data_IF_070834555854
#
_entry.id   IF_070834555854
#
_cell.length_a   1.000
_cell.length_b   1.000
_cell.length_c   1.000
_cell.angle_alpha   90.00
_cell.angle_beta   90.00
_cell.angle_gamma   90.00
#
_symmetry.space_group_name_H-M   'P 1'
#
loop_
_entity.id
_entity.type
_entity.pdbx_description
1 polymer ?
#
# COMPACT_ATOMS: atom_id res chain seq x y z
N UNK A 1 41.43 -7.00 40.22
CA UNK A 1 40.19 -7.70 39.56
C UNK A 1 39.39 -6.73 38.72
N UNK A 2 38.97 -6.49 37.73
CA UNK A 2 38.07 -5.47 36.76
C UNK A 2 36.70 -5.71 37.20
N UNK A 3 36.13 -4.63 38.43
CA UNK A 3 34.79 -5.61 39.02
C UNK A 3 33.66 -4.72 38.42
N UNK A 4 33.51 -5.62 37.47
CA UNK A 4 32.31 -5.03 36.54
C UNK A 4 30.98 -6.04 36.94
N UNK A 5 29.99 -5.26 37.43
CA UNK A 5 29.10 -5.97 37.88
C UNK A 5 28.27 -7.23 37.07
N UNK A 6 27.88 -8.16 37.58
CA UNK A 6 27.13 -8.92 36.58
C UNK A 6 26.07 -8.58 35.87
N UNK A 7 24.99 -8.12 36.88
CA UNK A 7 24.05 -7.51 36.26
C UNK A 7 23.83 -6.25 35.07
N UNK A 8 24.54 -5.57 35.01
CA UNK A 8 25.08 -4.82 33.78
C UNK A 8 25.40 -5.43 32.80
N UNK A 9 26.29 -6.47 32.68
CA UNK A 9 26.65 -7.47 31.47
C UNK A 9 25.17 -7.96 30.65
N UNK A 10 24.53 -8.41 32.07
CA UNK A 10 23.34 -9.12 31.76
C UNK A 10 22.41 -8.25 31.10
N UNK A 11 22.17 -7.19 31.59
CA UNK A 11 21.17 -6.36 31.07
C UNK A 11 21.53 -5.63 29.75
N UNK A 12 22.94 -5.56 29.66
CA UNK A 12 23.45 -5.15 28.07
C UNK A 12 23.10 -6.17 27.05
N UNK A 13 23.46 -6.75 27.28
CA UNK A 13 23.17 -8.27 26.27
C UNK A 13 21.46 -8.33 26.51
N UNK A 14 20.74 -8.05 27.59
CA UNK A 14 19.34 -8.41 27.16
C UNK A 14 18.63 -7.43 26.02
N UNK A 15 19.24 -6.08 26.30
CA UNK A 15 18.64 -4.81 25.37
C UNK A 15 18.97 -5.01 24.26
N UNK A 16 20.47 -5.39 23.77
CA UNK A 16 20.67 -5.68 22.69
C UNK A 16 20.28 -7.31 21.45
N UNK A 17 20.08 -7.98 22.35
CA UNK A 17 18.70 -9.06 22.32
C UNK A 17 17.35 -8.82 21.94
N UNK A 18 16.93 -7.60 22.91
CA UNK A 18 15.42 -7.48 22.47
C UNK A 18 15.46 -6.19 21.27
N UNK A 19 16.71 -5.22 21.08
CA UNK A 19 17.17 -4.85 19.88
C UNK A 19 17.07 -5.50 18.16
N UNK A 20 17.71 -6.66 18.53
CA UNK A 20 17.69 -7.51 17.35
C UNK A 20 15.81 -8.13 17.18
N UNK A 21 15.73 -8.74 18.29
CA UNK A 21 14.40 -9.14 18.18
C UNK A 21 12.95 -8.55 17.69
N UNK A 22 13.72 -7.17 17.84
CA UNK A 22 12.50 -5.92 17.20
C UNK A 22 12.86 -5.54 15.86
N UNK A 23 14.33 -5.49 15.40
CA UNK A 23 14.26 -5.36 14.00
C UNK A 23 13.97 -6.77 12.97
N UNK A 24 14.08 -7.65 13.44
CA UNK A 24 13.91 -9.21 13.26
C UNK A 24 12.42 -8.97 12.88
N UNK A 25 11.28 -8.12 13.82
CA UNK A 25 10.20 -8.45 13.92
C UNK A 25 9.29 -7.01 12.50
N UNK A 26 10.29 -6.32 12.69
CA UNK A 26 10.27 -5.05 11.95
C UNK A 26 10.16 -5.34 10.62
N UNK A 27 10.94 -6.77 10.10
CA UNK A 27 10.70 -7.18 8.83
C UNK A 27 9.67 -7.50 8.45
N UNK A 28 8.90 -8.47 9.27
CA UNK A 28 7.44 -9.03 9.51
C UNK A 28 6.17 -8.38 9.57
N UNK A 29 6.34 -7.15 10.17
CA UNK A 29 5.17 -6.60 10.89
C UNK A 29 4.56 -5.42 10.08
N UNK A 30 3.36 -5.27 10.72
CA UNK A 30 2.54 -4.22 9.48
C UNK A 30 3.04 -2.99 9.64
N UNK A 31 2.72 -1.67 8.66
CA UNK A 31 3.37 -0.20 8.74
C UNK A 31 2.52 0.24 10.52
N UNK A 32 1.24 -0.07 10.75
CA UNK A 32 1.16 0.41 12.11
C UNK A 32 1.70 0.15 13.30
N UNK A 33 3.09 -1.11 13.68
CA UNK A 33 3.48 -0.66 14.91
C UNK A 33 4.95 -0.07 14.77
N UNK A 34 4.95 0.49 13.15
CA UNK A 34 6.64 1.47 13.39
C UNK A 34 6.57 2.54 14.66
N UNK A 35 5.64 3.38 14.98
CA UNK A 35 5.66 4.23 16.26
C UNK A 35 6.08 3.49 17.19
N UNK A 36 5.74 2.45 17.54
CA UNK A 36 5.73 1.73 18.72
C UNK A 36 7.29 1.23 18.76
N UNK A 37 7.72 0.77 18.09
CA UNK A 37 8.84 -0.24 17.15
C UNK A 37 10.53 0.93 17.84
N UNK A 38 9.90 1.75 16.62
CA UNK A 38 10.55 2.81 17.11
C UNK A 38 11.31 3.58 18.21
N UNK A 39 10.04 3.91 19.07
CA UNK A 39 10.08 4.37 20.59
C UNK A 39 10.71 2.86 21.04
N UNK A 40 9.93 1.80 21.36
CA UNK A 40 10.61 0.30 21.86
C UNK A 40 12.44 0.38 21.33
N UNK A 41 12.89 0.93 20.44
CA UNK A 41 13.72 0.70 19.82
C UNK A 41 15.00 1.53 20.45
N UNK A 42 14.50 2.83 20.51
CA UNK A 42 15.18 3.95 21.56
C UNK A 42 15.33 3.66 22.65
N UNK A 43 14.41 3.40 23.82
CA UNK A 43 14.33 2.79 24.62
C UNK A 43 15.63 2.00 24.95
N UNK A 44 15.65 0.94 24.52
CA UNK A 44 16.46 0.03 24.89
C UNK A 44 17.40 0.06 24.55
N UNK A 45 17.88 0.66 23.24
CA UNK A 45 19.65 1.86 22.94
C UNK A 45 19.67 2.65 24.50
N UNK A 46 18.81 3.52 24.46
CA UNK A 46 19.32 4.24 25.41
C UNK A 46 19.40 3.24 27.17
N UNK A 47 18.82 2.29 27.47
CA UNK A 47 19.31 1.14 28.05
C UNK A 47 20.35 0.09 28.21
N UNK A 48 20.97 0.05 26.76
CA UNK A 48 21.82 -0.77 26.19
C UNK A 48 23.41 0.05 26.69
N UNK A 49 23.01 1.38 26.57
CA UNK A 49 24.26 2.53 26.25
C UNK A 49 24.13 2.73 27.67
N UNK A 50 23.38 3.04 28.62
CA UNK A 50 23.67 3.18 29.99
C UNK A 50 24.43 1.94 30.63
N UNK A 51 24.02 0.16 30.54
CA UNK A 51 24.40 -0.41 30.65
C UNK A 51 25.87 -0.78 30.51
N UNK A 52 26.64 0.15 29.03
CA UNK A 52 27.54 -0.25 29.11
C UNK A 52 28.92 0.64 29.25
N UNK A 53 28.48 1.71 30.08
CA UNK A 53 29.52 2.74 30.49
C UNK A 53 29.68 1.75 31.88
N UNK A 54 30.88 2.12 32.36
CA UNK A 54 31.73 1.33 34.12
C UNK A 54 31.34 2.31 34.80
N UNK A 55 31.07 2.39 36.10
CA UNK A 55 30.40 2.84 37.06
C UNK A 55 31.63 3.43 37.73
N UNK A 56 32.81 3.22 37.43
CA UNK A 56 34.31 3.87 37.57
C UNK A 56 34.95 4.43 36.76
N UNK A 57 34.46 4.73 35.50
CA UNK A 57 34.67 5.54 34.55
C UNK A 57 34.33 6.37 35.41
N UNK A 58 36.09 7.36 35.50
CA UNK A 58 36.02 9.39 35.43
C UNK A 58 35.57 9.23 34.17
N UNK A 59 35.00 10.11 34.48
CA UNK A 59 34.21 11.05 32.87
C UNK A 59 35.36 11.68 32.43
N UNK A 60 35.76 10.66 31.24
CA UNK A 60 37.10 11.23 30.54
C UNK A 60 36.25 12.62 29.92
N UNK A 61 36.68 13.87 30.18
CA UNK A 61 36.05 15.35 29.76
C UNK A 61 36.26 15.00 28.20
N UNK A 62 37.06 13.92 27.69
CA UNK A 62 36.50 14.02 25.80
C UNK A 62 35.71 12.77 25.38
N UNK A 63 34.62 12.37 26.12
CA UNK A 63 33.64 11.93 25.28
C UNK A 63 33.03 13.05 24.70
N UNK A 64 33.01 13.10 23.38
CA UNK A 64 33.45 14.78 22.86
C UNK A 64 32.18 14.88 22.86
N UNK A 65 31.48 16.41 23.48
CA UNK A 65 30.62 16.97 23.63
C UNK A 65 29.60 17.13 22.13
N UNK A 66 30.57 16.96 21.36
CA UNK A 66 30.54 16.69 19.79
C UNK A 66 29.37 15.26 19.46
N UNK A 67 29.48 14.25 20.33
CA UNK A 67 28.60 13.29 19.82
C UNK A 67 27.47 13.49 20.20
N UNK A 68 26.73 14.00 21.14
CA UNK A 68 25.70 13.86 21.94
C UNK A 68 25.21 15.32 21.42
N UNK A 69 26.00 16.32 20.84
CA UNK A 69 25.18 17.24 20.24
C UNK A 69 24.42 17.14 18.89
N UNK A 70 25.27 15.99 18.20
CA UNK A 70 24.93 15.34 16.63
C UNK A 70 24.09 14.24 17.24
N UNK A 71 24.18 13.51 17.81
CA UNK A 71 22.93 12.17 18.22
C UNK A 71 21.67 12.32 18.50
N UNK A 72 21.85 13.11 19.42
CA UNK A 72 20.43 13.74 20.13
C UNK A 72 19.14 14.75 19.22
N UNK A 73 20.05 15.63 18.25
CA UNK A 73 19.03 16.00 17.19
C UNK A 73 18.91 14.72 15.75
N UNK A 74 19.87 13.83 15.63
CA UNK A 74 19.88 13.16 14.49
C UNK A 74 18.26 12.29 15.51
N UNK A 75 18.17 11.64 16.41
CA UNK A 75 17.46 11.03 17.55
C UNK A 75 16.17 11.56 17.04
N UNK A 76 15.93 12.83 17.24
CA UNK A 76 14.77 13.73 17.03
C UNK A 76 14.11 13.85 15.74
N UNK A 77 15.48 14.13 14.74
CA UNK A 77 14.75 14.09 13.26
C UNK A 77 14.14 12.55 12.94
N UNK A 78 14.62 11.95 13.83
CA UNK A 78 14.27 10.50 13.15
C UNK A 78 12.86 10.12 13.67
N UNK A 79 12.35 10.75 15.18
CA UNK A 79 11.14 10.59 15.86
C UNK A 79 10.13 11.39 14.73
N UNK A 80 10.78 12.46 14.23
CA UNK A 80 9.62 13.05 13.89
C UNK A 80 9.42 12.86 12.63
N UNK A 81 10.45 12.32 11.48
CA UNK A 81 9.86 11.58 10.22
C UNK A 81 8.95 10.34 10.72
N UNK A 82 9.55 9.62 11.60
CA UNK A 82 8.92 8.09 11.60
C UNK A 82 6.78 8.63 12.45
N UNK A 83 7.18 9.44 13.39
CA UNK A 83 5.66 9.97 13.56
C UNK A 83 4.83 10.83 12.33
N UNK A 84 5.64 11.22 11.28
CA UNK A 84 4.61 11.82 10.37
C UNK A 84 4.43 10.84 9.32
N UNK A 85 5.15 9.92 9.01
CA UNK A 85 5.04 8.62 8.16
C UNK A 85 3.48 8.06 8.87
N UNK A 86 4.21 7.58 9.95
CA UNK A 86 2.65 6.95 10.74
C UNK A 86 1.60 8.01 10.93
N UNK A 87 1.60 8.74 11.10
CA UNK A 87 0.37 9.45 11.04
C UNK A 87 -0.24 9.71 9.95
N UNK A 88 0.30 9.82 8.73
CA UNK A 88 -0.25 10.06 7.34
C UNK A 88 -0.74 8.16 6.90
N UNK A 89 -0.34 7.35 7.50
CA UNK A 89 -1.02 5.73 7.39
C UNK A 89 -2.05 5.38 8.48
N UNK A 90 -2.18 6.17 9.34
CA UNK A 90 -3.04 6.35 10.31
C UNK A 90 -4.48 6.86 9.99
N UNK A 91 -4.14 7.75 8.98
CA UNK A 91 -5.10 8.90 8.69
C UNK A 91 -5.63 8.41 7.22
N UNK A 92 -4.89 7.73 6.12
CA UNK A 92 -5.34 6.75 5.00
C UNK A 92 -6.01 5.64 5.28
N UNK A 93 -5.58 4.82 6.19
CA UNK A 93 -6.32 3.86 6.81
C UNK A 93 -7.67 3.61 7.13
N UNK A 94 -8.20 5.10 7.76
CA UNK A 94 -9.31 5.53 8.44
C UNK A 94 -10.05 6.06 7.37
N UNK A 95 -9.53 6.71 6.50
CA UNK A 95 -10.19 7.26 5.15
C UNK A 95 -10.35 5.80 4.19
N UNK A 96 -9.29 4.86 3.88
CA UNK A 96 -9.90 4.13 3.20
C UNK A 96 -11.13 3.28 3.65
N UNK A 97 -11.31 3.12 5.32
CA UNK A 97 -12.36 2.53 5.65
C UNK A 97 -13.64 3.30 5.62
N UNK A 98 -13.58 4.43 5.60
CA UNK A 98 -14.65 5.06 5.10
C UNK A 98 -15.17 4.82 3.81
N UNK A 99 -13.88 5.22 2.90
CA UNK A 99 -14.41 4.79 1.19
C UNK A 99 -14.73 3.39 0.96
N UNK A 100 -14.48 2.70 1.81
CA UNK A 100 -14.80 1.19 1.67
C UNK A 100 -15.81 1.07 2.18
N UNK A 101 -16.47 1.22 2.91
CA UNK A 101 -18.34 1.55 3.57
C UNK A 101 -19.03 2.19 2.83
N UNK A 102 -18.73 3.34 2.09
CA UNK A 102 -19.48 4.34 1.17
C UNK A 102 -19.98 3.38 -0.30
N UNK A 103 -19.15 2.09 -0.61
CA UNK A 103 -18.83 1.61 -1.50
C UNK A 103 -19.85 0.53 -1.06
N UNK A 104 -20.22 0.44 -0.16
CA UNK A 104 -21.26 -0.87 0.00
C UNK A 104 -22.77 -0.34 0.18
N UNK A 105 -22.71 0.90 0.81
CA UNK A 105 -23.80 1.89 1.16
C UNK A 105 -25.01 2.24 0.09
N UNK A 106 -24.17 3.63 0.26
CA UNK A 106 -24.43 4.65 -0.75
C UNK A 106 -23.25 5.81 -0.97
N UNK A 107 -23.20 7.19 -1.47
CA UNK A 107 -22.72 7.96 -1.22
C UNK A 107 -22.64 8.78 -0.57
N UNK A 108 -21.48 8.97 0.05
CA UNK A 108 -21.57 9.65 1.41
C UNK A 108 -21.71 11.27 1.59
N UNK A 109 -23.03 11.53 2.82
CA UNK A 109 -22.90 13.28 2.94
C UNK A 109 -21.81 14.22 2.78
N UNK A 110 -21.92 15.36 2.26
CA UNK A 110 -21.09 16.18 1.20
C UNK A 110 -19.64 16.54 2.51
N UNK A 111 -20.63 17.00 3.74
CA UNK A 111 -19.80 16.93 4.78
C UNK A 111 -18.44 15.99 5.35
N UNK A 112 -19.02 14.52 5.45
CA UNK A 112 -18.56 13.53 5.66
C UNK A 112 -17.07 13.14 5.05
N UNK A 113 -17.72 13.27 3.58
CA UNK A 113 -16.74 13.53 2.05
C UNK A 113 -16.12 14.40 2.35
N UNK A 114 -15.93 15.81 2.53
CA UNK A 114 -15.34 16.96 2.43
C UNK A 114 -14.87 16.78 4.11
N UNK A 115 -14.71 16.37 4.76
CA UNK A 115 -13.92 15.73 6.14
C UNK A 115 -12.87 14.94 5.97
N UNK A 116 -13.25 13.75 5.11
CA UNK A 116 -12.40 12.53 5.38
C UNK A 116 -11.38 13.28 4.10
N UNK A 117 -11.62 13.99 2.81
CA UNK A 117 -10.94 15.03 1.72
C UNK A 117 -9.97 15.19 2.37
N UNK A 118 -10.31 16.94 3.46
CA UNK A 118 -9.19 17.23 3.94
C UNK A 118 -8.13 16.13 5.11
N UNK A 119 -8.73 15.52 5.67
CA UNK A 119 -7.78 14.86 6.18
C UNK A 119 -6.65 13.65 5.68
N UNK A 120 -7.32 13.37 4.48
CA UNK A 120 -5.93 13.07 3.44
C UNK A 120 -5.78 13.67 2.66
N UNK A 121 -5.91 15.14 2.52
CA UNK A 121 -4.49 16.07 2.17
C UNK A 121 -3.66 16.35 3.20
N UNK A 122 -4.37 16.05 4.17
CA UNK A 122 -2.78 16.48 5.61
C UNK A 122 -1.96 15.39 5.42
N UNK A 123 -2.63 14.25 4.85
CA UNK A 123 -2.06 12.75 5.04
C UNK A 123 -1.08 12.51 4.38
N UNK A 124 -0.94 13.19 2.91
CA UNK A 124 -0.32 13.64 2.08
C UNK A 124 0.67 14.67 2.09
N UNK A 125 0.41 15.84 2.53
CA UNK A 125 0.84 16.84 3.67
C UNK A 125 2.17 16.50 4.15
N UNK A 126 1.97 15.38 5.35
CA UNK A 126 3.20 14.38 6.17
C UNK A 126 3.91 13.88 5.68
N UNK A 127 3.42 13.14 4.59
CA UNK A 127 4.06 12.19 3.82
C UNK A 127 3.70 12.37 2.35
N UNK A 128 4.53 13.25 1.59
CA UNK A 128 4.13 13.31 0.33
C UNK A 128 4.49 12.21 -0.62
N UNK A 129 5.41 11.43 -0.58
CA UNK A 129 5.48 9.84 -1.19
C UNK A 129 5.02 8.75 -0.78
N UNK A 130 4.23 9.07 0.41
CA UNK A 130 3.12 7.96 0.47
C UNK A 130 2.10 6.97 -0.53
N UNK A 131 2.70 6.21 -1.19
CA UNK A 131 1.42 5.75 -2.04
C UNK A 131 -0.05 5.61 -1.28
N UNK A 132 -0.42 5.15 -0.58
CA UNK A 132 -1.32 4.88 0.32
C UNK A 132 -2.27 6.10 0.37
N UNK A 133 -1.70 6.93 0.71
CA UNK A 133 -2.18 8.38 0.95
C UNK A 133 -2.72 8.73 -0.34
N UNK A 134 -1.40 8.99 -2.15
CA UNK A 134 -1.72 9.32 -2.65
C UNK A 134 -3.00 8.72 -3.51
N UNK A 135 -2.92 7.33 -3.41
CA UNK A 135 -4.54 6.19 -3.53
C UNK A 135 -5.63 6.87 -3.17
N UNK A 136 -5.78 7.08 -1.84
CA UNK A 136 -6.53 7.24 -1.08
C UNK A 136 -7.64 8.59 -1.59
N UNK A 137 -6.19 9.74 -2.04
CA UNK A 137 -6.53 10.81 -2.35
C UNK A 137 -7.61 11.07 -3.65
N UNK A 138 -6.73 10.06 -4.76
CA UNK A 138 -7.29 9.88 -5.91
C UNK A 138 -8.61 9.23 -6.19
N UNK A 139 -9.02 8.41 -4.95
CA UNK A 139 -10.66 7.63 -4.73
C UNK A 139 -11.44 9.00 -4.34
N UNK A 140 -11.00 9.22 -3.56
CA UNK A 140 -11.73 10.63 -2.78
C UNK A 140 -12.09 11.60 -4.23
N UNK A 141 -11.39 12.24 -4.88
CA UNK A 141 -11.17 12.70 -6.07
C UNK A 141 -12.27 11.98 -6.76
N UNK A 142 -12.53 10.70 -7.24
CA UNK A 142 -13.30 10.04 -7.97
C UNK A 142 -14.91 10.18 -7.56
N UNK A 143 -15.04 10.22 -5.79
CA UNK A 143 -16.14 10.29 -5.51
C UNK A 143 -16.63 11.32 -5.32
N UNK A 144 -15.76 12.91 -5.56
CA UNK A 144 -15.95 14.14 -5.81
C UNK A 144 -17.35 14.17 -7.50
N UNK A 145 -16.92 13.34 -8.81
CA UNK A 145 -18.39 13.35 -9.23
C UNK A 145 -19.26 13.17 -9.01
N UNK A 146 -19.87 12.38 -7.93
CA UNK A 146 -21.25 11.84 -7.20
C UNK A 146 -21.56 12.79 -6.42
N UNK A 147 -20.98 14.27 -6.49
CA UNK A 147 -21.40 15.47 -5.64
C UNK A 147 -21.47 16.73 -6.78
N UNK A 148 -21.14 16.62 -7.86
CA UNK A 148 -20.76 17.57 -8.93
C UNK A 148 -21.62 16.94 -10.01
N UNK A 149 -22.70 18.32 -10.62
CA UNK A 149 -23.49 18.15 -11.50
C UNK A 149 -22.58 18.12 -12.98
N UNK A 150 -21.86 17.11 -13.10
CA UNK A 150 -20.63 16.52 -13.72
C UNK A 150 -19.34 16.05 -14.01
N UNK A 151 -18.82 15.61 -15.02
CA UNK A 151 -17.38 15.06 -14.69
C UNK A 151 -16.70 16.08 -15.00
N UNK A 152 -15.33 16.26 -14.59
CA UNK A 152 -14.14 17.18 -14.07
C UNK A 152 -13.10 17.01 -14.35
N UNK A 153 -12.60 16.88 -15.74
CA UNK A 153 -11.81 16.41 -16.61
C UNK A 153 -9.76 16.75 -15.82
N UNK A 154 -10.02 18.19 -15.09
CA UNK A 154 -8.79 18.63 -14.13
C UNK A 154 -8.24 17.73 -12.98
N UNK A 155 -9.73 16.97 -12.51
CA UNK A 155 -9.47 16.59 -11.16
C UNK A 155 -9.73 14.71 -11.48
N UNK A 156 -10.00 14.57 -12.68
CA UNK A 156 -9.43 13.04 -13.33
C UNK A 156 -7.81 13.32 -13.30
N UNK A 157 -7.52 14.41 -14.24
CA UNK A 157 -6.13 14.08 -14.45
C UNK A 157 -5.04 14.19 -13.32
N UNK A 158 -5.55 15.06 -12.40
CA UNK A 158 -4.98 15.25 -10.78
C UNK A 158 -4.85 14.02 -10.36
N UNK A 159 -6.01 13.21 -10.23
CA UNK A 159 -6.03 12.03 -9.40
C UNK A 159 -5.03 10.50 -10.25
N UNK A 160 -4.95 10.88 -11.73
CA UNK A 160 -4.24 9.94 -12.47
C UNK A 160 -2.38 10.04 -11.99
N UNK A 161 -2.29 11.48 -11.99
CA UNK A 161 -1.02 12.49 -11.71
C UNK A 161 -0.64 11.55 -9.70
N UNK A 162 -1.52 11.52 -9.30
CA UNK A 162 -0.93 10.58 -8.00
C UNK A 162 -1.29 9.32 -7.87
N UNK A 163 -2.00 8.97 -8.69
CA UNK A 163 -2.09 7.22 -8.77
C UNK A 163 -0.17 6.68 -9.46
N UNK A 164 0.17 7.47 -10.57
CA UNK A 164 1.64 7.13 -11.04
C UNK A 164 2.33 7.71 -10.31
N UNK A 165 2.29 8.68 -9.16
CA UNK A 165 3.11 9.02 -8.52
C UNK A 165 3.06 7.47 -7.47
N UNK A 166 2.03 7.17 -6.96
CA UNK A 166 2.23 6.37 -5.97
C UNK A 166 2.62 4.86 -6.71
N UNK A 167 2.27 4.74 -7.62
CA UNK A 167 2.94 3.62 -8.83
C UNK A 167 4.56 3.29 -8.62
N UNK A 168 5.11 4.93 -8.75
CA UNK A 168 6.52 4.93 -8.79
C UNK A 168 7.08 4.86 -7.17
N UNK A 169 6.50 5.35 -6.28
CA UNK A 169 6.77 5.08 -5.37
C UNK A 169 6.61 3.34 -4.45
N UNK A 170 5.54 2.50 -5.15
CA UNK A 170 5.27 0.89 -4.92
C UNK A 170 5.22 0.44 -5.91
N UNK A 171 5.81 0.12 -7.16
CA UNK A 171 5.81 -0.46 -8.14
C UNK A 171 5.24 -1.91 -8.10
N UNK A 172 5.87 -2.64 -6.83
CA UNK A 172 5.09 -4.14 -6.97
C UNK A 172 3.70 -4.24 -6.31
N UNK A 173 3.08 -2.95 -5.73
CA UNK A 173 1.92 -2.96 -5.61
C UNK A 173 0.65 -3.36 -6.78
N UNK A 174 -0.11 -4.73 -6.69
CA UNK A 174 -0.76 -4.59 -7.61
C UNK A 174 -2.30 -3.96 -7.91
N UNK A 175 -2.36 -3.36 -6.54
CA UNK A 175 -3.70 -2.48 -6.00
C UNK A 175 -3.75 -0.94 -7.09
N UNK A 176 -2.32 -0.24 -6.74
CA UNK A 176 -2.17 0.71 -7.46
C UNK A 176 -2.36 0.43 -9.05
N UNK A 177 -1.96 -0.20 -9.50
CA UNK A 177 -2.03 -0.55 -10.98
C UNK A 177 -3.03 -1.00 -11.33
N UNK A 178 -3.96 -1.75 -10.25
CA UNK A 178 -5.56 -2.15 -10.44
C UNK A 178 -6.24 -0.66 -10.54
N UNK A 179 -6.05 0.52 -9.77
CA UNK A 179 -6.53 1.85 -9.24
C UNK A 179 -5.95 2.72 -10.69
N UNK A 180 -4.66 2.56 -11.18
CA UNK A 180 -4.25 3.26 -12.33
C UNK A 180 -5.76 2.91 -12.97
N UNK A 181 -5.59 1.46 -14.16
CA UNK A 181 -6.42 0.82 -14.88
C UNK A 181 -7.91 1.31 -14.47
N UNK A 182 -8.43 1.49 -13.53
CA UNK A 182 -9.73 1.92 -13.09
C UNK A 182 -9.94 3.13 -13.29
N UNK A 183 -8.80 4.11 -13.26
CA UNK A 183 -9.24 5.61 -13.34
C UNK A 183 -9.03 5.60 -14.83
N UNK A 184 -8.72 5.30 -15.77
CA UNK A 184 -8.31 5.07 -16.74
C UNK A 184 -9.67 4.75 -17.38
N UNK A 185 -10.35 3.72 -17.56
CA UNK A 185 -11.76 2.98 -17.67
C UNK A 185 -12.64 3.88 -17.37
N UNK A 186 -12.71 4.57 -16.15
CA UNK A 186 -13.26 5.86 -15.90
C UNK A 186 -13.43 7.02 -16.79
N UNK A 187 -12.30 7.33 -17.12
CA UNK A 187 -12.19 8.64 -18.61
C UNK A 187 -12.74 7.93 -19.66
N UNK A 188 -12.83 6.85 -19.72
CA UNK A 188 -13.39 6.51 -21.48
C UNK A 188 -11.96 6.29 -21.98
N UNK A 189 -10.55 6.37 -21.77
CA UNK A 189 -9.48 5.60 -22.06
C UNK A 189 -8.44 4.24 -22.04
N UNK A 190 -9.26 3.83 -22.76
CA UNK A 190 -8.98 2.46 -23.04
C UNK A 190 -7.26 2.01 -23.52
N UNK A 191 -6.86 2.94 -23.35
CA UNK A 191 -5.35 3.23 -23.56
C UNK A 191 -4.08 2.35 -23.98
N UNK A 192 -2.23 2.49 -24.01
CA UNK A 192 -1.73 1.86 -23.78
C UNK A 192 -1.17 1.39 -22.20
N UNK A 193 -1.97 2.44 -21.37
CA UNK A 193 -1.46 2.95 -20.27
C UNK A 193 -2.23 2.03 -19.46
N UNK A 194 -3.24 2.13 -19.95
CA UNK A 194 -4.95 0.76 -19.02
C UNK A 194 -4.41 -0.49 -19.47
N UNK A 195 -3.61 -0.86 -20.40
CA UNK A 195 -3.40 -2.45 -20.95
C UNK A 195 -2.36 -2.65 -19.98
N UNK A 196 -1.08 -1.59 -19.68
CA UNK A 196 -0.12 -2.10 -18.80
C UNK A 196 -0.45 -1.98 -17.52
N UNK A 197 -1.33 -1.49 -17.05
CA UNK A 197 -1.68 -1.33 -15.54
C UNK A 197 -2.26 -2.74 -15.23
N UNK A 198 -3.63 -3.03 -16.45
CA UNK A 198 -3.85 -4.63 -16.22
C UNK A 198 -3.07 -5.73 -16.24
N UNK A 199 -1.49 -5.35 -17.04
CA UNK A 199 -0.90 -6.07 -17.01
C UNK A 199 0.13 -6.61 -15.78
N UNK A 200 0.52 -5.17 -15.44
CA UNK A 200 1.07 -5.79 -14.00
C UNK A 200 0.27 -6.01 -12.94
N UNK A 201 -1.24 -5.97 -13.12
CA UNK A 201 -2.01 -6.04 -11.62
C UNK A 201 -2.14 -7.26 -11.70
N UNK A 202 -2.53 -7.96 -12.65
CA UNK A 202 -2.44 -9.55 -13.13
C UNK A 202 -1.02 -10.23 -12.60
N UNK A 203 -0.32 -9.85 -13.18
CA UNK A 203 0.99 -10.01 -12.86
C UNK A 203 1.97 -10.42 -11.33
N UNK A 204 1.34 -9.13 -10.60
CA UNK A 204 1.92 -9.16 -9.87
C UNK A 204 1.27 -9.53 -7.76
N UNK A 205 0.26 -9.94 -8.59
CA UNK A 205 -0.88 -10.86 -7.24
C UNK A 205 -1.95 -11.99 -7.69
N UNK A 206 -1.54 -13.19 -9.11
CA UNK A 206 -2.40 -13.56 -9.35
C UNK A 206 -3.04 -14.23 -8.29
N UNK A 207 -2.43 -14.60 -7.15
CA UNK A 207 -3.07 -15.13 -5.99
C UNK A 207 -4.12 -14.31 -5.24
N UNK A 208 -4.31 -13.19 -5.67
CA UNK A 208 -5.08 -12.19 -4.29
C UNK A 208 -6.48 -12.47 -4.87
N UNK A 209 -7.16 -13.30 -4.54
CA UNK A 209 -9.28 -13.73 -4.90
C UNK A 209 -9.31 -12.01 -4.66
N UNK A 210 -9.28 -10.95 -3.85
CA UNK A 210 -10.24 -9.55 -4.15
C UNK A 210 -9.15 -8.90 -4.97
N UNK A 211 -8.25 -9.11 -5.50
CA UNK A 211 -7.94 -8.05 -6.45
C UNK A 211 -8.22 -9.07 -8.03
N UNK A 212 -8.51 -10.26 -7.88
CA UNK A 212 -8.51 -10.84 -9.25
C UNK A 212 -10.13 -10.51 -10.06
N UNK A 213 -11.34 -10.42 -8.77
CA UNK A 213 -12.21 -10.69 -8.43
C UNK A 213 -12.82 -9.07 -9.38
N UNK A 214 -11.48 -8.01 -8.70
CA UNK A 214 -12.02 -6.80 -9.21
C UNK A 214 -11.12 -6.40 -10.87
N UNK A 215 -10.28 -7.66 -11.17
CA UNK A 215 -9.40 -7.70 -12.16
C UNK A 215 -10.40 -8.03 -13.49
N UNK A 216 -11.27 -9.22 -12.94
CA UNK A 216 -12.51 -9.77 -14.00
C UNK A 216 -13.46 -8.26 -14.26
N UNK A 217 -14.11 -8.00 -12.74
CA UNK A 217 -14.89 -6.91 -13.34
C UNK A 217 -14.13 -5.60 -14.16
N UNK A 218 -13.01 -5.11 -13.81
CA UNK A 218 -12.65 -4.25 -14.85
C UNK A 218 -12.74 -4.90 -16.04
N UNK A 219 -11.80 -5.38 -16.40
CA UNK A 219 -11.92 -6.35 -17.82
C UNK A 219 -13.23 -6.52 -18.49
N UNK A 220 -14.08 -7.08 -17.76
CA UNK A 220 -15.65 -6.87 -18.60
C UNK A 220 -16.43 -5.63 -18.72
N UNK A 221 -16.11 -4.73 -17.88
CA UNK A 221 -17.22 -3.66 -17.94
C UNK A 221 -15.78 -2.66 -20.14
N UNK A 222 -15.04 -2.75 -19.16
CA UNK A 222 -13.93 -2.65 -20.63
C UNK A 222 -14.09 -3.32 -21.72
N UNK A 223 -14.92 -4.50 -21.91
CA UNK A 223 -14.73 -5.21 -23.17
C UNK A 223 -15.29 -5.02 -24.35
N UNK A 224 -16.49 -3.98 -24.62
CA UNK A 224 -16.78 -3.14 -25.69
C UNK A 224 -15.36 -2.83 -26.45
N UNK A 225 -14.26 -2.84 -25.52
CA UNK A 225 -13.16 -1.28 -26.12
C UNK A 225 -11.87 -2.26 -26.45
N UNK A 226 -11.81 -3.80 -25.79
CA UNK A 226 -10.56 -4.76 -25.97
C UNK A 226 -10.23 -4.80 -27.25
N UNK A 227 -9.31 -4.82 -27.57
CA UNK A 227 -8.66 -5.59 -28.90
C UNK A 227 -8.66 -7.11 -28.43
N UNK A 228 -8.32 -7.78 -29.77
CA UNK A 228 -8.91 -9.54 -29.86
C UNK A 228 -7.43 -9.84 -28.37
N UNK A 229 -5.85 -9.10 -28.61
CA UNK A 229 -5.12 -9.83 -27.82
C UNK A 229 -5.45 -9.30 -26.06
N UNK A 230 -6.20 -8.37 -25.51
CA UNK A 230 -6.61 -8.04 -24.38
C UNK A 230 -7.59 -9.05 -24.13
N UNK A 231 -8.81 -8.98 -24.75
CA UNK A 231 -9.72 -10.28 -24.55
C UNK A 231 -9.10 -11.89 -24.28
N UNK A 232 -7.64 -11.94 -24.63
CA UNK A 232 -7.17 -13.41 -24.10
C UNK A 232 -6.93 -13.06 -22.67
N UNK A 233 -6.49 -11.67 -22.53
CA UNK A 233 -6.24 -11.89 -20.91
C UNK A 233 -7.42 -11.76 -20.29
N UNK A 234 -8.56 -11.08 -20.44
CA UNK A 234 -9.93 -11.48 -19.74
C UNK A 234 -10.12 -13.23 -19.69
N UNK A 235 -10.06 -13.63 -20.75
CA UNK A 235 -10.29 -15.05 -20.79
C UNK A 235 -9.73 -16.00 -19.43
N UNK A 236 -8.05 -15.85 -19.40
CA UNK A 236 -7.05 -15.74 -18.68
C UNK A 236 -7.16 -15.92 -17.50
N UNK A 237 -7.75 -14.55 -17.04
CA UNK A 237 -8.25 -13.63 -15.81
C UNK A 237 -9.76 -14.24 -15.30
N UNK A 238 -10.30 -14.87 -16.27
CA UNK A 238 -11.77 -15.53 -16.33
C UNK A 238 -11.70 -16.46 -15.63
N UNK A 239 -10.72 -17.64 -16.46
CA UNK A 239 -10.30 -19.28 -16.17
C UNK A 239 -9.66 -19.23 -14.64
N UNK A 240 -8.88 -18.02 -14.20
CA UNK A 240 -8.35 -18.19 -13.02
C UNK A 240 -9.15 -17.65 -11.63
N UNK A 241 -10.30 -17.01 -12.08
CA UNK A 241 -11.53 -16.72 -11.02
C UNK A 241 -12.25 -18.00 -11.16
N UNK A 242 -12.20 -18.77 -11.98
CA UNK A 242 -13.06 -19.56 -12.01
C UNK A 242 -12.64 -21.40 -11.28
N UNK A 243 -11.31 -20.66 -11.06
CA UNK A 243 -10.47 -21.83 -10.17
C UNK A 243 -10.48 -21.08 -8.75
N UNK A 244 -10.55 -20.31 -8.65
CA UNK A 244 -9.98 -19.74 -7.00
C UNK A 244 -11.29 -19.18 -6.62
N UNK A 245 -12.92 -19.33 -7.35
CA UNK A 245 -13.79 -18.42 -7.02
C UNK A 245 -15.14 -19.13 -7.77
N UNK A 246 -15.22 -20.39 -7.95
CA UNK A 246 -16.40 -21.10 -9.27
C UNK A 246 -17.71 -20.15 -8.85
N UNK A 247 -18.12 -20.44 -7.99
CA UNK A 247 -19.65 -20.38 -7.92
C UNK A 247 -19.85 -18.46 -7.86
N UNK A 248 -19.25 -17.65 -7.21
CA UNK A 248 -19.10 -16.42 -7.76
C UNK A 248 -19.23 -16.08 -8.85
N UNK A 249 -17.80 -16.58 -9.67
CA UNK A 249 -17.53 -16.22 -10.98
C UNK A 249 -18.58 -16.82 -11.89
N UNK A 250 -19.25 -18.19 -11.85
CA UNK A 250 -20.38 -18.48 -12.82
C UNK A 250 -21.46 -17.87 -12.69
N UNK A 251 -22.08 -17.16 -10.92
CA UNK A 251 -23.22 -15.98 -10.98
C UNK A 251 -22.99 -15.22 -12.18
N UNK A 252 -21.69 -14.27 -11.90
CA UNK A 252 -21.64 -13.39 -11.92
C UNK A 252 -21.66 -13.25 -13.37
N UNK A 253 -21.03 -14.32 -14.36
CA UNK A 253 -21.08 -14.85 -15.61
C UNK A 253 -22.27 -15.06 -16.63
N UNK A 254 -23.44 -15.32 -15.39
CA UNK A 254 -24.87 -15.40 -16.47
C UNK A 254 -25.59 -13.85 -15.84
N UNK A 255 -25.00 -13.24 -15.35
CA UNK A 255 -25.33 -12.03 -15.23
C UNK A 255 -24.97 -10.66 -16.33
N UNK A 256 -23.51 -10.85 -16.69
CA UNK A 256 -22.58 -10.48 -17.44
C UNK A 256 -22.97 -10.57 -18.80
N UNK A 257 -23.48 -10.14 -19.96
CA UNK A 257 -23.95 -10.01 -21.44
C UNK A 257 -22.59 -10.39 -21.80
N UNK A 258 -21.12 -10.76 -21.46
CA UNK A 258 -19.89 -11.06 -21.98
C UNK A 258 -20.15 -12.60 -22.58
N UNK A 259 -20.03 -12.58 -24.14
CA UNK A 259 -20.40 -14.10 -24.89
C UNK A 259 -19.44 -15.45 -24.31
N UNK A 260 -20.05 -16.18 -23.89
CA UNK A 260 -19.55 -16.98 -22.69
C UNK A 260 -18.57 -18.15 -24.55
N UNK A 261 -19.11 -18.28 -25.26
CA UNK A 261 -18.48 -18.98 -26.17
C UNK A 261 -17.11 -18.12 -27.10
N UNK A 262 -17.20 -17.64 -26.40
CA UNK A 262 -15.56 -16.71 -27.01
C UNK A 262 -14.05 -17.15 -26.33
N UNK A 263 -14.46 -17.50 -24.87
CA UNK A 263 -12.89 -17.96 -24.39
C UNK A 263 -12.45 -19.28 -24.46
N UNK A 264 -13.21 -20.52 -25.47
CA UNK A 264 -13.26 -21.52 -25.25
C UNK A 264 -11.91 -22.26 -26.44
N UNK A 265 -12.25 -21.32 -28.11
CA UNK A 265 -11.83 -21.44 -28.58
C UNK A 265 -10.36 -20.88 -28.52
N UNK A 266 -9.30 -20.07 -27.65
CA UNK A 266 -8.22 -20.02 -27.92
C UNK A 266 -7.68 -21.08 -26.59
N UNK A 267 -7.82 -21.78 -26.00
CA UNK A 267 -7.40 -22.85 -25.24
C UNK A 267 -6.92 -23.91 -26.24
N UNK A 268 -7.70 -24.17 -27.24
CA UNK A 268 -7.05 -25.22 -28.14
C UNK A 268 -6.08 -25.27 -28.87
N UNK A 269 -5.43 -23.94 -28.70
CA UNK A 269 -4.19 -23.86 -29.68
C UNK A 269 -2.76 -24.62 -29.42
N UNK A 270 -2.45 -23.91 -28.02
CA UNK A 270 -1.04 -23.93 -27.41
C UNK A 270 -0.86 -24.05 -25.77
N UNK A 271 -1.38 -25.30 -25.41
CA UNK A 271 -0.72 -25.67 -24.36
C UNK A 271 -0.13 -27.11 -24.67
N UNK A 272 1.20 -27.05 -24.96
CA UNK A 272 2.36 -27.66 -24.75
C UNK A 272 2.74 -27.76 -23.27
N UNK A 273 3.11 -29.12 -22.68
CA UNK A 273 3.03 -29.28 -21.43
C UNK A 273 4.76 -29.29 -21.19
N UNK A 274 5.22 -28.12 -21.40
CA UNK A 274 6.42 -27.66 -20.85
C UNK A 274 6.04 -27.57 -19.10
N UNK A 275 6.79 -29.35 -18.54
CA UNK A 275 6.80 -29.78 -17.63
C UNK A 275 8.00 -29.13 -16.99
N UNK A 276 8.94 -28.94 -15.85
CA UNK A 276 10.16 -29.26 -15.31
C UNK A 276 10.16 -30.57 -15.01
#
# INVERSE_FOLDING_TARGET
MNGYHPWKRALALASLTAILMMLLHATVDFSLQIPANTVLFTLMLALAWVCATPASAKPSADLPRLSWAVLLPTLIVLQVLAFRLSASDYISNESFAKVQSWQATSPPPWNEWRQTYHLQQKAVSLAPDNAWALVNLARLNHWRHAFTNGRQPEIDRVSLQQLLRAAAAQPADARIWLAIATAHLHQGQVGSLFRQAVHHAFRLAPWETKLQWSLLRLLTAAYPYLKPKERTLLCTVLNHNLRLQPDRTRRYLLDSKIPAGRCSETTAGTVEPNAP
#
